data_IF_081647707281
#
_entry.id   IF_081647707281
#
_cell.length_a   1.000
_cell.length_b   1.000
_cell.length_c   1.000
_cell.angle_alpha   90.00
_cell.angle_beta   90.00
_cell.angle_gamma   90.00
#
_symmetry.space_group_name_H-M   'P 1'
#
loop_
_entity.id
_entity.type
_entity.pdbx_description
1 polymer ?
#
# COMPACT_ATOMS: atom_id res chain seq x y z
N UNK A 1 -7.21 0.20 14.23
CA UNK A 1 -5.72 -0.85 14.07
C UNK A 1 -4.89 -0.27 13.61
N UNK A 2 -3.57 -0.14 14.08
CA UNK A 2 -2.52 -0.11 13.60
C UNK A 2 -1.60 -1.29 13.46
N UNK A 3 0.21 -0.78 13.43
CA UNK A 3 0.75 -2.37 13.32
C UNK A 3 0.99 -3.04 14.61
N UNK A 4 1.09 -2.39 15.60
CA UNK A 4 0.86 -3.14 16.44
C UNK A 4 -0.03 -4.15 17.32
N UNK A 5 -1.19 -3.40 16.63
CA UNK A 5 -2.75 -4.28 17.44
C UNK A 5 -2.63 -5.31 16.24
N UNK A 6 -2.37 -5.49 14.76
CA UNK A 6 -2.08 -6.76 13.64
C UNK A 6 -1.25 -7.26 15.28
N UNK A 7 0.02 -7.00 14.92
CA UNK A 7 0.98 -8.19 15.01
C UNK A 7 0.62 -9.03 16.86
N UNK A 8 -0.38 -8.40 17.43
CA UNK A 8 -0.50 -8.69 18.82
C UNK A 8 -2.24 -9.77 18.23
N UNK A 9 -2.30 -9.48 17.05
CA UNK A 9 -3.78 -10.60 16.95
C UNK A 9 -3.30 -11.69 16.24
N UNK A 10 -2.29 -11.28 15.15
CA UNK A 10 -1.36 -12.83 14.52
C UNK A 10 -1.14 -13.50 15.76
N UNK A 11 -0.10 -12.90 16.74
CA UNK A 11 0.56 -13.84 17.43
C UNK A 11 -0.58 -14.45 18.24
N UNK A 12 -1.70 -14.22 18.97
CA UNK A 12 -3.04 -14.51 19.93
C UNK A 12 -3.55 -15.95 18.79
N UNK A 13 -3.87 -15.51 17.36
CA UNK A 13 -5.02 -15.98 16.71
C UNK A 13 -3.87 -17.43 16.00
N UNK A 14 -2.61 -17.27 16.00
CA UNK A 14 -1.44 -18.76 15.46
C UNK A 14 -0.72 -19.27 16.33
N UNK A 15 -0.52 -18.54 17.58
CA UNK A 15 0.18 -19.41 18.67
C UNK A 15 1.45 -19.14 17.98
N UNK A 16 2.29 -17.89 17.26
CA UNK A 16 3.43 -18.07 17.14
C UNK A 16 3.64 -16.40 18.68
N UNK A 17 5.11 -16.60 18.66
CA UNK A 17 5.54 -15.25 19.18
C UNK A 17 5.35 -13.88 18.81
N UNK A 18 4.99 -12.83 19.99
CA UNK A 18 5.24 -12.01 18.89
C UNK A 18 6.30 -11.00 17.93
N UNK A 19 7.78 -11.95 18.67
CA UNK A 19 8.71 -11.66 17.87
C UNK A 19 8.51 -12.00 16.20
N UNK A 20 8.23 -13.47 16.54
CA UNK A 20 8.01 -13.89 15.38
C UNK A 20 6.75 -13.23 14.41
N UNK A 21 5.47 -12.73 15.12
CA UNK A 21 4.53 -11.97 13.88
C UNK A 21 5.21 -11.04 13.53
N UNK A 22 6.24 -9.93 14.51
CA UNK A 22 6.41 -9.12 14.03
C UNK A 22 7.45 -8.89 12.75
N UNK A 23 7.74 -10.12 12.93
CA UNK A 23 9.01 -10.29 11.71
C UNK A 23 8.31 -11.03 10.33
N UNK A 24 7.45 -11.40 10.40
CA UNK A 24 6.24 -11.85 9.74
C UNK A 24 6.09 -10.53 8.93
N UNK A 25 5.30 -9.91 9.92
CA UNK A 25 4.20 -8.85 9.54
C UNK A 25 5.73 -7.72 8.61
N UNK A 26 6.75 -7.41 8.62
CA UNK A 26 7.63 -7.03 8.58
C UNK A 26 8.75 -6.71 7.00
N UNK A 27 8.57 -8.11 6.89
CA UNK A 27 8.55 -9.31 5.81
C UNK A 27 8.00 -9.01 4.74
N UNK A 28 6.61 -9.33 4.73
CA UNK A 28 5.38 -9.03 3.95
C UNK A 28 5.48 -7.71 3.45
N UNK A 29 4.84 -6.45 4.46
CA UNK A 29 5.31 -4.86 4.00
C UNK A 29 6.79 -5.22 2.94
N UNK A 30 8.02 -5.74 3.32
CA UNK A 30 8.96 -5.61 2.56
C UNK A 30 8.74 -6.13 1.94
N UNK A 31 8.48 -7.31 1.34
CA UNK A 31 7.82 -7.68 0.02
C UNK A 31 6.74 -6.89 -1.36
N UNK A 32 6.36 -6.23 -0.70
CA UNK A 32 5.33 -5.38 -1.16
C UNK A 32 6.10 -4.17 -1.88
N UNK A 33 6.72 -3.27 -0.71
CA UNK A 33 7.83 -2.50 -1.47
C UNK A 33 8.79 -2.71 -1.92
N UNK A 34 9.06 -3.68 -2.19
CA UNK A 34 9.90 -4.25 -3.45
C UNK A 34 9.71 -4.65 -4.55
N UNK A 35 8.47 -4.96 -4.61
CA UNK A 35 7.31 -4.98 -5.84
C UNK A 35 7.11 -4.05 -6.11
N UNK A 36 6.85 -3.05 -5.61
CA UNK A 36 6.12 -2.12 -6.47
C UNK A 36 7.66 -0.82 -6.82
N UNK A 37 8.73 -1.06 -6.13
CA UNK A 37 10.02 -0.30 -6.72
C UNK A 37 10.03 -0.69 -7.92
N UNK A 38 9.92 -2.01 -8.22
CA UNK A 38 10.57 -2.58 -9.52
C UNK A 38 9.15 -2.46 -10.40
N UNK A 39 7.97 -2.35 -9.93
CA UNK A 39 7.18 -1.00 -11.00
C UNK A 39 6.33 -2.95 -11.16
N UNK A 40 6.68 -3.79 -10.53
CA UNK A 40 5.68 -4.95 -10.60
C UNK A 40 4.10 -4.88 -9.54
N UNK A 41 2.68 -5.17 -10.33
CA UNK A 41 1.74 -5.06 -9.26
C UNK A 41 1.98 -6.91 -8.52
N UNK A 42 1.48 -6.40 -7.26
CA UNK A 42 1.10 -7.72 -5.73
C UNK A 42 -0.30 -8.08 -6.06
N UNK A 43 -1.05 -9.00 -6.13
CA UNK A 43 -2.19 -9.45 -6.35
C UNK A 43 -2.41 -10.58 -5.37
N UNK A 44 -3.19 -10.45 -4.16
CA UNK A 44 -4.06 -11.01 -3.51
C UNK A 44 -5.26 -11.53 -3.37
N UNK A 45 -5.37 -12.66 -4.19
CA UNK A 45 -6.73 -13.47 -4.38
C UNK A 45 -7.77 -13.16 -3.50
N UNK A 46 -9.11 -12.45 -3.55
CA UNK A 46 -9.64 -12.47 -2.01
C UNK A 46 -9.75 -10.79 -1.30
N UNK A 47 -8.40 -10.53 -1.85
CA UNK A 47 -8.05 -8.93 -0.97
C UNK A 47 -8.45 -8.05 -1.55
N UNK A 48 -7.15 -8.09 -2.89
CA UNK A 48 -7.04 -6.69 -4.01
C UNK A 48 -5.42 -6.96 -4.52
N UNK A 49 -5.73 -5.84 -5.01
CA UNK A 49 -4.06 -5.70 -5.75
C UNK A 49 -3.66 -4.07 -5.84
N UNK A 50 -1.89 -4.29 -5.28
CA UNK A 50 -0.94 -3.08 -5.23
C UNK A 50 -0.49 -3.26 -6.67
N UNK A 51 -0.93 -1.48 -6.88
CA UNK A 51 0.15 -1.55 -8.04
C UNK A 51 0.61 0.20 -7.98
N UNK A 52 1.56 0.01 -9.11
CA UNK A 52 2.28 1.71 -9.14
C UNK A 52 1.61 2.36 -10.49
N UNK A 53 1.41 3.29 -10.12
CA UNK A 53 0.69 4.33 -11.62
C UNK A 53 1.59 5.21 -11.81
N UNK A 54 2.07 5.62 -13.19
CA UNK A 54 2.69 7.09 -13.37
C UNK A 54 2.16 8.10 -13.43
N UNK A 55 2.16 9.22 -12.73
CA UNK A 55 1.68 10.51 -13.32
C UNK A 55 2.79 11.28 -13.72
N UNK A 56 2.08 11.47 -15.10
CA UNK A 56 2.89 12.69 -16.03
C UNK A 56 3.59 13.63 -15.26
N UNK A 57 4.50 14.77 -15.88
CA UNK A 57 4.62 15.80 -15.39
C UNK A 57 3.58 17.12 -15.94
N UNK A 58 3.34 17.90 -15.02
CA UNK A 58 2.28 18.87 -15.53
C UNK A 58 2.55 20.03 -14.96
N UNK A 59 1.75 21.34 -15.43
CA UNK A 59 1.71 22.53 -15.11
C UNK A 59 0.72 22.79 -13.88
N UNK A 60 0.73 23.23 -12.90
CA UNK A 60 -0.28 23.53 -11.72
C UNK A 60 -0.01 25.01 -11.81
N UNK A 61 -1.46 26.02 -10.94
CA UNK A 61 -1.06 27.21 -10.97
C UNK A 61 -1.30 27.34 -9.64
N UNK A 62 -0.65 28.17 -8.81
CA UNK A 62 -1.21 28.58 -7.30
C UNK A 62 -1.91 29.25 -6.98
N UNK A 63 -2.34 28.87 -5.95
CA UNK A 63 -4.12 29.63 -5.85
C UNK A 63 -3.73 30.91 -5.26
N UNK A 64 -2.81 31.31 -4.27
CA UNK A 64 -2.39 32.48 -3.91
C UNK A 64 -1.80 33.62 -4.66
N UNK A 65 -0.67 32.72 -5.10
CA UNK A 65 0.11 33.84 -6.41
C UNK A 65 -0.09 34.09 -7.68
N UNK A 66 -0.92 33.18 -8.49
CA UNK A 66 -1.05 33.17 -9.67
C UNK A 66 0.09 32.60 -10.95
N UNK A 67 0.85 31.72 -10.26
CA UNK A 67 1.69 31.52 -10.41
C UNK A 67 2.23 30.37 -10.86
N UNK A 68 2.53 30.19 -12.16
CA UNK A 68 2.88 28.73 -12.63
C UNK A 68 3.40 27.48 -11.87
N UNK A 69 2.98 26.35 -11.49
CA UNK A 69 3.79 25.79 -10.84
C UNK A 69 4.30 23.95 -11.61
N UNK A 70 5.51 23.85 -11.85
CA UNK A 70 5.58 22.47 -12.70
C UNK A 70 5.78 21.31 -11.30
N UNK A 71 4.82 20.56 -11.65
CA UNK A 71 4.65 19.30 -10.78
C UNK A 71 5.50 18.40 -12.13
N UNK A 72 6.79 17.76 -11.12
CA UNK A 72 7.19 16.40 -11.43
C UNK A 72 6.60 15.35 -11.78
N UNK A 73 7.36 14.49 -12.93
CA UNK A 73 6.75 13.09 -13.09
C UNK A 73 6.95 12.55 -12.33
N UNK A 74 6.34 11.34 -11.65
CA UNK A 74 6.30 10.47 -10.24
C UNK A 74 5.35 9.32 -10.56
N UNK A 75 5.55 8.40 -9.62
CA UNK A 75 5.04 7.41 -9.69
C UNK A 75 4.31 7.00 -8.28
N UNK A 76 3.01 6.69 -8.18
CA UNK A 76 2.24 6.58 -6.96
C UNK A 76 1.46 5.21 -6.74
N UNK A 77 1.33 4.93 -5.65
CA UNK A 77 0.68 3.22 -5.39
C UNK A 77 -0.41 4.19 -5.33
N UNK A 78 -1.39 2.58 -5.76
CA UNK A 78 -2.74 3.02 -5.90
C UNK A 78 -3.23 0.94 -5.50
N UNK A 79 -4.17 0.91 -4.72
CA UNK A 79 -4.86 -0.34 -4.35
C UNK A 79 -5.94 -0.11 -4.68
N UNK A 80 -6.47 -1.59 -5.46
CA UNK A 80 -7.93 -1.94 -5.81
C UNK A 80 -8.58 -2.58 -5.23
N UNK A 81 -9.63 -2.65 -4.69
CA UNK A 81 -9.76 -3.74 -3.74
C UNK A 81 -10.65 -5.14 -4.42
N UNK A 82 -10.48 -6.24 -3.71
CA UNK A 82 -10.84 -7.30 -4.80
C UNK A 82 -12.15 -7.84 -4.35
N UNK A 83 -13.15 -8.45 -5.07
CA UNK A 83 -14.59 -8.54 -4.73
C UNK A 83 -14.80 -8.92 -3.38
N UNK A 84 -14.05 -10.10 -3.23
CA UNK A 84 -14.29 -10.84 -1.89
C UNK A 84 -14.23 -9.30 -0.46
N UNK A 85 -13.38 -8.79 -1.05
CA UNK A 85 -13.04 -7.89 0.08
C UNK A 85 -14.19 -6.94 0.30
N UNK A 86 -14.84 -6.37 -0.90
CA UNK A 86 -15.88 -5.26 -1.02
C UNK A 86 -17.23 -5.68 -0.43
N UNK A 87 -17.02 -7.16 -0.49
CA UNK A 87 -18.63 -7.85 -0.43
C UNK A 87 -18.45 -8.16 1.41
N UNK A 88 -16.91 -8.30 1.85
CA UNK A 88 -16.96 -8.11 3.02
C UNK A 88 -17.34 -7.19 4.03
N UNK A 89 -17.50 -5.94 3.62
CA UNK A 89 -17.32 -4.50 4.02
C UNK A 89 -19.21 -4.03 3.68
N UNK A 90 -19.33 -4.49 2.30
CA UNK A 90 -20.96 -3.82 2.73
C UNK A 90 -21.97 -5.05 2.98
#
# INVERSE_FOLDING_TARGET
MNKQDLITKIAQETGITKSNASAAVESFFDGITKSLKKGQPITFVGFGTFKTAQRKARMARNPQTGASIKIPKRRVVRFTAGKALKGAVN
#
